data_IF_426895087348
#
_entry.id   IF_426895087348
#
_cell.length_a   1.000
_cell.length_b   1.000
_cell.length_c   1.000
_cell.angle_alpha   90.00
_cell.angle_beta   90.00
_cell.angle_gamma   90.00
#
_symmetry.space_group_name_H-M   'P 1'
#
loop_
_entity.id
_entity.type
_entity.pdbx_description
1 polymer ?
#
# COMPACT_ATOMS: atom_id res chain seq x y z
N UNK A 1 -10.36 65.26 -11.27
CA UNK A 1 -10.21 66.63 -10.26
C UNK A 1 -11.12 66.20 -9.16
N UNK A 2 -11.21 65.54 -8.05
CA UNK A 2 -11.90 65.81 -6.59
C UNK A 2 -11.28 64.54 -5.82
N UNK A 3 -10.80 65.09 -4.63
CA UNK A 3 -10.49 64.59 -3.69
C UNK A 3 -9.43 65.37 -3.10
N UNK A 4 -9.59 65.99 -2.06
CA UNK A 4 -8.54 66.54 -1.39
C UNK A 4 -8.48 66.42 0.18
N UNK A 5 -9.75 66.14 0.61
CA UNK A 5 -10.27 65.81 1.78
C UNK A 5 -9.55 64.72 2.68
N UNK A 6 -8.83 64.82 3.22
CA UNK A 6 -8.31 64.47 4.85
C UNK A 6 -6.96 63.66 4.21
N UNK A 7 -6.04 63.89 3.53
CA UNK A 7 -4.86 63.45 3.55
C UNK A 7 -3.96 63.68 5.38
N UNK A 8 -4.21 62.33 5.97
CA UNK A 8 -3.70 62.42 6.79
C UNK A 8 -2.05 61.82 6.90
N UNK A 9 -1.13 63.20 6.73
CA UNK A 9 0.28 62.67 6.27
C UNK A 9 1.25 62.09 7.34
N UNK A 10 1.48 61.03 7.99
CA UNK A 10 2.03 60.72 8.74
C UNK A 10 4.21 60.64 8.98
N UNK A 11 4.45 60.89 9.92
CA UNK A 11 5.93 60.90 9.65
C UNK A 11 6.56 58.92 9.74
N UNK A 12 7.62 58.72 9.24
CA UNK A 12 7.68 57.09 9.14
C UNK A 12 7.54 56.82 10.61
N UNK A 13 8.07 57.67 11.75
CA UNK A 13 8.43 57.01 13.09
C UNK A 13 6.70 56.54 13.72
N UNK A 14 5.78 57.42 13.31
CA UNK A 14 4.33 56.99 13.59
C UNK A 14 3.86 55.78 12.83
N UNK A 15 3.97 55.30 11.44
CA UNK A 15 3.98 54.20 10.83
C UNK A 15 4.44 53.51 11.21
N UNK A 16 6.02 53.30 11.78
CA UNK A 16 6.26 52.70 12.41
C UNK A 16 6.00 51.80 14.02
N UNK A 17 5.49 52.69 14.61
CA UNK A 17 4.44 52.33 15.64
C UNK A 17 3.33 51.90 15.63
N UNK A 18 2.41 51.99 14.47
CA UNK A 18 1.37 51.72 13.67
C UNK A 18 1.41 50.46 13.10
N UNK A 19 2.54 49.67 12.22
CA UNK A 19 2.33 48.86 11.58
C UNK A 19 3.30 47.81 12.76
N UNK A 20 3.88 47.98 14.17
CA UNK A 20 4.62 47.24 14.80
C UNK A 20 5.76 46.79 14.31
N UNK A 21 6.12 48.09 13.63
CA UNK A 21 7.82 47.30 12.86
C UNK A 21 8.70 48.21 13.33
N UNK A 22 10.09 48.04 12.36
CA UNK A 22 10.73 48.96 12.68
C UNK A 22 11.24 50.09 11.90
N UNK A 23 11.68 51.53 12.09
CA UNK A 23 11.95 52.43 11.12
C UNK A 23 12.53 52.34 9.96
N UNK A 24 13.42 50.70 10.15
CA UNK A 24 14.18 50.35 8.93
C UNK A 24 13.61 49.55 8.02
N UNK A 25 12.67 48.78 8.33
CA UNK A 25 11.76 47.90 7.60
C UNK A 25 10.69 48.87 6.81
N UNK A 26 10.15 50.05 7.27
CA UNK A 26 9.12 50.78 6.69
C UNK A 26 10.49 51.61 5.64
N UNK A 27 11.88 51.75 6.00
CA UNK A 27 12.29 52.59 4.60
C UNK A 27 12.63 51.51 3.40
N UNK A 28 12.82 50.11 4.23
CA UNK A 28 12.96 49.36 2.86
C UNK A 28 11.90 48.73 1.88
N UNK A 29 10.79 48.69 3.08
CA UNK A 29 9.51 48.63 2.26
C UNK A 29 9.35 50.12 1.29
N UNK A 30 9.71 51.18 1.59
CA UNK A 30 9.60 52.46 0.92
C UNK A 30 10.52 52.37 -0.40
N UNK A 31 11.29 51.71 -0.48
CA UNK A 31 13.04 51.63 -1.03
C UNK A 31 12.70 50.88 -2.11
N UNK A 32 11.93 49.71 -2.31
CA UNK A 32 11.25 48.37 -2.38
C UNK A 32 10.02 48.32 -3.48
N UNK A 33 9.96 50.25 -3.39
CA UNK A 33 8.22 50.25 -4.16
C UNK A 33 7.18 50.09 -3.08
N UNK A 34 6.99 49.39 -2.27
CA UNK A 34 6.02 48.73 -1.53
C UNK A 34 4.97 50.11 -0.86
N UNK A 35 5.89 50.74 -0.23
CA UNK A 35 5.30 51.75 0.24
C UNK A 35 5.26 53.61 -0.47
N UNK A 36 3.58 54.14 -1.11
CA UNK A 36 4.17 55.10 -1.37
C UNK A 36 4.27 56.15 -0.09
N UNK A 37 5.07 56.99 -0.43
CA UNK A 37 5.83 58.60 0.16
C UNK A 37 5.11 59.72 -0.83
N UNK A 38 4.46 60.85 -0.20
CA UNK A 38 3.81 61.96 -0.56
C UNK A 38 5.42 63.04 -0.09
N UNK A 39 5.97 63.40 -1.35
CA UNK A 39 6.81 64.31 -1.25
C UNK A 39 6.31 65.77 -0.80
N UNK A 40 6.68 66.11 0.46
CA UNK A 40 5.92 67.75 0.62
C UNK A 40 7.31 68.72 0.19
N UNK A 41 7.28 69.81 0.15
CA UNK A 41 8.65 70.88 -0.66
C UNK A 41 8.97 70.98 0.86
N UNK A 42 10.16 71.08 1.06
CA UNK A 42 10.54 71.40 2.35
C UNK A 42 11.18 70.60 3.39
N UNK A 43 10.17 69.60 3.21
CA UNK A 43 10.19 68.53 4.42
C UNK A 43 10.48 67.06 4.25
N UNK A 44 10.38 66.31 4.96
CA UNK A 44 10.92 64.69 5.24
C UNK A 44 9.65 64.15 4.48
N UNK A 45 9.83 63.17 3.61
CA UNK A 45 8.81 62.40 2.88
C UNK A 45 7.50 61.66 3.63
N UNK A 46 7.04 61.87 3.68
CA UNK A 46 5.49 61.88 4.73
C UNK A 46 4.58 60.70 3.85
N UNK A 47 4.12 60.11 4.52
CA UNK A 47 3.09 58.97 4.29
C UNK A 47 2.01 58.70 4.43
N UNK A 48 0.73 58.81 4.07
CA UNK A 48 -0.70 59.06 3.48
C UNK A 48 -0.81 57.53 3.85
N UNK A 49 -1.97 57.79 5.43
CA UNK A 49 -2.33 56.72 5.97
C UNK A 49 -3.22 55.26 5.70
N UNK A 50 -3.89 55.69 4.96
CA UNK A 50 -5.11 54.99 3.87
C UNK A 50 -4.01 53.96 2.86
N UNK A 51 -3.55 54.75 2.04
CA UNK A 51 -2.62 53.79 1.09
C UNK A 51 -1.68 52.91 1.47
N UNK A 52 -0.74 53.72 2.23
CA UNK A 52 0.40 53.06 3.10
C UNK A 52 -0.26 51.72 3.60
N UNK A 53 -1.48 51.63 4.52
CA UNK A 53 -1.96 50.29 5.52
C UNK A 53 -2.12 49.35 4.29
N UNK A 54 -3.57 49.47 2.88
CA UNK A 54 -3.42 49.27 1.61
C UNK A 54 -2.63 48.00 1.54
N UNK A 55 -1.39 49.02 0.94
CA UNK A 55 -0.21 48.51 0.33
C UNK A 55 -0.06 47.42 1.38
N UNK A 56 0.31 47.30 2.54
CA UNK A 56 1.10 46.78 3.40
C UNK A 56 0.33 45.39 3.65
N UNK A 57 -0.93 45.85 3.91
CA UNK A 57 -1.90 44.93 3.81
C UNK A 57 -1.91 43.71 2.64
N UNK A 58 -1.89 44.04 1.87
CA UNK A 58 -1.32 43.47 0.36
C UNK A 58 0.06 42.52 0.08
N UNK A 59 0.92 43.37 0.83
CA UNK A 59 2.18 43.09 0.83
C UNK A 59 2.30 41.73 1.49
N UNK A 60 1.11 41.78 2.82
CA UNK A 60 1.75 40.37 3.83
C UNK A 60 0.97 39.26 3.21
N UNK A 61 -0.35 39.76 2.44
CA UNK A 61 -1.42 38.57 1.79
C UNK A 61 -0.53 37.86 0.49
N UNK A 62 0.34 38.80 -0.34
CA UNK A 62 1.13 37.86 -1.08
C UNK A 62 2.37 37.23 -0.65
N UNK A 63 2.84 37.57 0.71
CA UNK A 63 4.32 37.37 1.69
C UNK A 63 3.67 35.66 1.87
N UNK A 64 2.29 35.80 2.78
CA UNK A 64 1.44 34.69 2.99
C UNK A 64 0.88 33.52 2.24
N UNK A 65 0.45 33.84 1.09
CA UNK A 65 -0.41 33.37 -0.05
C UNK A 65 1.01 32.30 -0.64
N UNK A 66 1.74 32.91 -0.91
CA UNK A 66 3.53 32.28 -1.71
C UNK A 66 3.97 31.66 -0.49
N UNK A 67 3.60 31.67 0.67
CA UNK A 67 4.18 30.49 1.33
C UNK A 67 3.27 29.19 1.19
N UNK A 68 2.38 29.63 1.37
CA UNK A 68 0.79 28.91 1.35
C UNK A 68 1.63 27.42 0.15
N UNK A 69 1.41 28.37 -1.28
CA UNK A 69 1.74 28.06 -2.23
C UNK A 69 3.14 26.42 -2.47
N UNK A 70 4.31 26.95 -1.71
CA UNK A 70 5.23 26.28 -1.70
C UNK A 70 4.89 24.67 -0.63
N UNK A 71 4.41 25.28 0.13
CA UNK A 71 4.40 24.48 1.19
C UNK A 71 3.41 23.16 0.20
N UNK A 72 2.15 23.26 -0.10
CA UNK A 72 1.26 22.72 -1.10
C UNK A 72 1.93 22.11 -1.89
N UNK A 73 2.70 22.93 -2.39
CA UNK A 73 3.53 21.77 -3.72
C UNK A 73 4.63 20.78 -3.08
N UNK A 74 5.36 21.32 -2.49
CA UNK A 74 5.93 20.28 -1.53
C UNK A 74 5.22 19.33 -0.59
N UNK A 75 4.06 19.09 -0.72
CA UNK A 75 3.35 18.22 0.39
C UNK A 75 2.52 17.43 -1.15
N UNK A 76 1.87 17.91 -2.12
CA UNK A 76 2.12 17.31 -3.25
C UNK A 76 2.69 16.65 -3.71
N UNK A 77 4.08 16.94 -4.22
CA UNK A 77 5.51 16.09 -4.87
C UNK A 77 5.52 14.89 -3.53
N UNK A 78 5.53 15.07 -2.29
CA UNK A 78 5.84 14.20 -1.20
C UNK A 78 4.85 12.95 -1.28
N UNK A 79 3.65 13.15 -1.53
CA UNK A 79 2.68 12.39 -1.22
C UNK A 79 2.78 11.26 -2.74
N UNK A 80 2.71 12.28 -4.03
CA UNK A 80 3.44 11.56 -5.32
C UNK A 80 4.79 10.45 -5.28
N UNK A 81 5.82 11.03 -4.67
CA UNK A 81 7.17 10.04 -4.31
C UNK A 81 6.14 8.65 -3.63
N UNK A 82 5.97 9.08 -2.11
CA UNK A 82 5.68 7.82 -1.04
C UNK A 82 4.61 6.78 -2.57
N UNK A 83 3.85 7.63 -3.52
CA UNK A 83 2.35 6.15 -3.80
C UNK A 83 3.27 5.91 -4.79
N UNK A 84 4.62 6.57 -5.39
CA UNK A 84 5.55 5.81 -6.47
C UNK A 84 6.41 4.91 -5.83
N UNK A 85 6.81 5.20 -4.65
CA UNK A 85 7.59 4.08 -3.81
C UNK A 85 6.89 2.92 -3.22
N UNK A 86 5.42 3.04 -2.69
CA UNK A 86 4.50 1.63 -2.87
C UNK A 86 4.49 0.81 -4.02
N UNK A 87 4.24 1.71 -5.02
CA UNK A 87 4.10 0.97 -6.12
C UNK A 87 5.21 -0.04 -6.42
N UNK A 88 6.54 0.63 -6.17
CA UNK A 88 7.56 0.33 -6.70
C UNK A 88 8.10 -1.15 -5.62
N UNK A 89 7.96 -0.36 -4.62
CA UNK A 89 7.99 -1.64 -3.67
C UNK A 89 7.06 -3.27 -3.58
N UNK A 90 5.52 -2.99 -3.82
CA UNK A 90 4.47 -3.84 -4.55
C UNK A 90 5.37 -4.76 -5.74
N UNK A 91 5.85 -3.95 -6.73
CA UNK A 91 6.42 -4.27 -8.04
C UNK A 91 7.33 -5.59 -7.69
N UNK A 92 8.22 -4.81 -6.71
CA UNK A 92 9.49 -5.91 -6.65
C UNK A 92 8.89 -7.50 -5.76
N UNK A 93 7.97 -7.39 -4.97
CA UNK A 93 7.57 -8.42 -4.46
C UNK A 93 7.12 -9.11 -5.24
N UNK A 94 6.09 -8.20 -6.41
CA UNK A 94 5.58 -9.33 -7.32
C UNK A 94 6.78 -10.07 -8.75
N UNK A 95 7.44 -9.58 -8.49
CA UNK A 95 8.54 -9.90 -9.19
C UNK A 95 9.92 -10.92 -8.33
N UNK A 96 10.19 -10.52 -6.85
CA UNK A 96 10.28 -11.97 -6.39
C UNK A 96 9.84 -13.13 -6.07
N UNK A 97 8.00 -13.06 -6.02
CA UNK A 97 7.53 -14.32 -5.88
C UNK A 97 7.28 -14.83 -7.44
N UNK A 98 7.09 -13.96 -8.53
CA UNK A 98 7.64 -14.75 -10.06
C UNK A 98 8.66 -15.58 -10.42
N UNK A 99 10.10 -14.92 -10.10
CA UNK A 99 11.33 -15.73 -9.86
C UNK A 99 10.97 -16.59 -8.93
N UNK A 100 10.88 -16.78 -7.42
CA UNK A 100 10.10 -17.82 -6.67
C UNK A 100 9.56 -19.03 -7.41
N UNK A 101 8.42 -19.00 -8.44
CA UNK A 101 7.72 -19.44 -8.83
C UNK A 101 8.22 -20.29 -10.27
N UNK A 102 9.32 -19.34 -10.54
CA UNK A 102 10.13 -20.30 -11.94
C UNK A 102 11.39 -20.78 -11.55
N UNK A 103 12.04 -20.09 -10.07
CA UNK A 103 13.00 -21.22 -9.76
C UNK A 103 12.44 -22.75 -8.76
N UNK A 104 11.38 -23.31 -9.40
CA UNK A 104 10.52 -24.33 -9.37
C UNK A 104 10.61 -24.92 -7.44
N UNK A 105 10.27 -23.37 -6.46
CA UNK A 105 9.91 -23.80 -5.25
C UNK A 105 8.44 -23.74 -5.21
N UNK A 106 7.38 -23.29 -5.69
CA UNK A 106 6.16 -23.88 -6.22
C UNK A 106 5.70 -24.70 -6.88
N UNK A 107 5.11 -25.40 -6.37
CA UNK A 107 4.64 -26.54 -7.71
C UNK A 107 3.30 -25.90 -7.46
N UNK A 108 2.14 -25.73 -8.83
CA UNK A 108 0.77 -25.73 -9.31
C UNK A 108 0.00 -27.03 -8.03
N UNK A 109 -1.20 -26.23 -7.18
CA UNK A 109 -2.12 -27.37 -6.94
C UNK A 109 -2.42 -28.05 -7.50
N UNK A 110 -2.82 -27.58 -8.89
CA UNK A 110 -3.45 -28.56 -10.44
C UNK A 110 -2.60 -29.87 -10.64
N UNK A 111 -1.28 -29.73 -11.09
CA UNK A 111 -0.37 -30.49 -11.13
C UNK A 111 -0.36 -31.31 -9.76
N UNK A 112 -0.40 -31.20 -8.74
CA UNK A 112 -0.09 -31.65 -7.47
C UNK A 112 -1.26 -32.41 -7.72
N UNK A 113 -2.32 -31.94 -7.15
CA UNK A 113 -3.76 -32.87 -7.80
C UNK A 113 -3.83 -33.87 -8.69
N UNK A 114 -3.12 -33.60 -9.84
CA UNK A 114 -3.13 -34.04 -11.25
C UNK A 114 -2.09 -36.04 -11.01
N UNK A 115 -1.07 -35.63 -10.31
CA UNK A 115 0.12 -36.65 -10.06
C UNK A 115 -0.34 -37.29 -8.37
N UNK A 116 -1.12 -36.61 -8.14
CA UNK A 116 -1.48 -37.11 -6.74
C UNK A 116 -3.13 -38.40 -7.13
N UNK A 117 -3.57 -37.87 -8.14
CA UNK A 117 -4.82 -38.74 -8.63
C UNK A 117 -3.86 -39.86 -9.21
N UNK A 118 -3.21 -39.83 -10.33
CA UNK A 118 -2.37 -40.79 -10.58
C UNK A 118 -1.56 -42.14 -10.17
N UNK A 119 -1.05 -41.50 -8.90
CA UNK A 119 -0.36 -42.01 -7.63
C UNK A 119 -1.40 -42.77 -7.19
N UNK A 120 -2.38 -42.43 -6.50
CA UNK A 120 -3.19 -43.24 -6.01
C UNK A 120 -3.97 -44.24 -7.25
N UNK A 121 -4.11 -43.69 -8.07
CA UNK A 121 -4.56 -45.29 -9.10
C UNK A 121 -3.93 -46.11 -9.35
N UNK A 122 -2.15 -46.04 -9.30
CA UNK A 122 -1.31 -46.90 -9.35
C UNK A 122 -1.33 -47.48 -8.05
N UNK A 123 -1.42 -47.06 -6.93
CA UNK A 123 -1.00 -47.26 -5.41
C UNK A 123 -2.51 -48.29 -5.38
N UNK A 124 -3.63 -48.06 -5.80
CA UNK A 124 -4.95 -48.91 -5.72
C UNK A 124 -4.69 -50.65 -6.43
N UNK A 125 -4.14 -50.05 -7.79
CA UNK A 125 -4.37 -51.16 -8.74
C UNK A 125 -2.88 -52.12 -8.23
N UNK A 126 -1.94 -51.43 -7.28
CA UNK A 126 -0.82 -52.34 -6.50
C UNK A 126 -1.31 -52.68 -5.81
N UNK A 127 -2.02 -52.17 -4.80
CA UNK A 127 -2.74 -53.26 -3.39
C UNK A 127 -3.92 -54.03 -4.14
N UNK A 128 -4.88 -53.71 -5.03
CA UNK A 128 -5.53 -54.80 -5.36
C UNK A 128 -5.18 -55.83 -6.20
N UNK A 129 -3.73 -56.23 -6.17
CA UNK A 129 -2.99 -57.20 -7.14
C UNK A 129 -1.79 -58.00 -6.17
N UNK A 130 -2.27 -57.59 -4.65
CA UNK A 130 -1.12 -57.93 -3.76
C UNK A 130 -2.12 -59.71 -3.50
N UNK A 131 -3.04 -59.52 -2.92
CA UNK A 131 -3.68 -61.07 -2.76
C UNK A 131 -3.49 -61.95 -3.92
N UNK A 132 -3.65 -61.85 -5.49
CA UNK A 132 -3.55 -62.82 -6.00
C UNK A 132 -2.09 -62.81 -6.27
N UNK A 133 -1.35 -62.04 -6.21
CA UNK A 133 0.16 -62.70 -6.17
C UNK A 133 1.18 -63.17 -4.84
N UNK A 134 0.02 -63.14 -3.79
CA UNK A 134 0.30 -63.52 -2.41
C UNK A 134 -0.27 -65.40 -2.33
N UNK A 135 -1.64 -65.26 -2.83
CA UNK A 135 -1.57 -66.71 -3.53
C UNK A 135 -1.22 -67.55 -4.54
N UNK A 136 -0.33 -66.79 -5.87
CA UNK A 136 0.32 -67.60 -6.28
C UNK A 136 1.75 -68.12 -6.02
N UNK A 137 1.92 -67.22 -4.82
CA UNK A 137 3.51 -68.07 -3.99
C UNK A 137 2.80 -69.20 -2.92
N UNK A 138 1.78 -69.24 -2.30
CA UNK A 138 1.49 -69.95 -1.24
C UNK A 138 0.53 -71.29 -1.67
N UNK A 139 -0.11 -71.35 -3.11
CA UNK A 139 -0.77 -72.03 -3.93
C UNK A 139 -0.60 -73.33 -3.63
N UNK A 140 1.11 -73.66 -3.75
CA UNK A 140 1.64 -75.01 -3.77
C UNK A 140 1.90 -75.72 -2.29
N UNK A 141 1.60 -74.86 -1.00
CA UNK A 141 1.50 -75.25 0.12
C UNK A 141 0.21 -75.47 0.79
N UNK A 142 -1.10 -74.79 0.31
CA UNK A 142 -2.07 -74.89 1.18
C UNK A 142 -3.27 -75.50 0.12
N UNK A 143 -4.12 -75.92 0.42
CA UNK A 143 -5.28 -76.42 -0.21
C UNK A 143 -6.06 -75.60 -1.32
N UNK A 144 -7.07 -75.71 -2.02
CA UNK A 144 -7.24 -75.00 -2.76
C UNK A 144 -8.59 -74.05 -2.45
N UNK A 145 -9.01 -74.84 -1.38
CA UNK A 145 -10.49 -74.41 -1.28
C UNK A 145 -9.68 -73.16 0.16
N UNK A 146 -8.63 -73.80 1.22
CA UNK A 146 -8.23 -72.74 1.83
C UNK A 146 -7.45 -71.57 1.03
N UNK A 147 -6.87 -71.55 -0.06
CA UNK A 147 -6.45 -70.61 -0.96
C UNK A 147 -7.27 -69.79 -1.18
N UNK A 148 -8.30 -70.13 -1.44
CA UNK A 148 -9.35 -69.47 -2.50
C UNK A 148 -10.14 -68.62 -1.22
N UNK A 149 -10.40 -69.07 0.34
CA UNK A 149 -10.87 -68.39 1.27
C UNK A 149 -9.83 -67.27 1.48
N UNK A 150 -8.68 -67.51 1.74
CA UNK A 150 -7.19 -66.82 1.99
C UNK A 150 -7.44 -65.29 0.97
N UNK A 151 -7.54 -66.15 -0.37
CA UNK A 151 -7.79 -64.61 -1.52
C UNK A 151 -8.64 -63.77 -1.70
N UNK A 152 -9.99 -64.45 -0.56
CA UNK A 152 -11.01 -63.13 -0.76
C UNK A 152 -10.87 -62.36 0.48
N UNK A 153 -10.79 -63.25 1.45
CA UNK A 153 -10.44 -62.37 3.04
C UNK A 153 -9.20 -61.33 2.67
N UNK A 154 -8.02 -61.69 1.80
CA UNK A 154 -7.10 -60.77 1.76
C UNK A 154 -7.77 -59.44 1.00
N UNK A 155 -8.66 -60.04 -0.16
CA UNK A 155 -8.96 -58.86 -0.77
C UNK A 155 -10.13 -58.28 -0.12
N UNK A 156 -10.59 -58.48 0.60
CA UNK A 156 -11.89 -57.68 1.47
C UNK A 156 -10.83 -56.77 2.37
N UNK A 157 -9.85 -57.57 3.26
CA UNK A 157 -9.21 -56.26 3.92
C UNK A 157 -8.34 -55.23 2.99
N UNK A 158 -7.75 -55.57 2.35
CA UNK A 158 -7.21 -54.73 1.06
C UNK A 158 -8.36 -53.56 0.73
N UNK A 159 -9.43 -53.72 0.52
CA UNK A 159 -10.75 -53.13 0.34
C UNK A 159 -11.12 -51.90 1.58
N UNK A 160 -10.91 -52.53 2.58
CA UNK A 160 -11.59 -52.38 3.88
C UNK A 160 -10.20 -50.88 4.38
N UNK A 161 -8.96 -51.15 3.79
CA UNK A 161 -7.92 -50.32 4.49
C UNK A 161 -7.78 -49.30 3.46
N UNK A 162 -8.30 -49.78 2.12
CA UNK A 162 -8.11 -48.60 1.21
C UNK A 162 -9.57 -47.45 1.07
N UNK A 163 -10.24 -48.14 1.92
CA UNK A 163 -11.55 -47.26 1.88
C UNK A 163 -11.26 -46.59 3.52
N UNK A 164 -10.86 -47.15 4.12
CA UNK A 164 -10.35 -46.43 5.66
C UNK A 164 -9.24 -44.94 5.14
N UNK A 165 -8.39 -45.16 4.39
CA UNK A 165 -7.30 -44.11 4.15
C UNK A 165 -8.13 -43.10 3.72
N UNK A 166 -9.11 -43.32 2.29
CA UNK A 166 -10.44 -42.30 1.80
C UNK A 166 -10.75 -41.42 2.90
N UNK A 167 -11.41 -42.16 3.69
CA UNK A 167 -12.23 -41.19 4.84
C UNK A 167 -11.83 -40.59 5.77
N UNK A 168 -10.40 -40.81 6.02
CA UNK A 168 -9.62 -39.95 6.71
C UNK A 168 -8.79 -38.84 6.01
N UNK A 169 -8.89 -39.01 4.67
CA UNK A 169 -8.56 -37.96 3.89
C UNK A 169 -9.45 -36.65 3.45
N UNK A 170 -10.27 -36.84 3.76
CA UNK A 170 -12.08 -35.75 3.39
C UNK A 170 -11.18 -35.26 4.95
N UNK A 171 -10.60 -33.27 4.94
CA UNK A 171 -10.47 -33.16 5.61
C UNK A 171 -11.91 -32.82 6.46
N UNK A 172 -12.09 -33.31 7.87
CA UNK A 172 -12.54 -32.80 8.85
C UNK A 172 -13.43 -31.65 8.45
N UNK A 173 -14.28 -30.96 7.81
CA UNK A 173 -14.64 -29.64 7.52
C UNK A 173 -14.52 -28.79 8.83
N UNK A 174 -13.15 -27.92 8.82
CA UNK A 174 -13.34 -27.15 10.12
C UNK A 174 -14.31 -26.08 10.43
N UNK A 175 -15.35 -26.74 10.51
CA UNK A 175 -17.05 -25.35 11.24
C UNK A 175 -15.83 -24.65 12.52
N UNK A 176 -14.88 -23.43 11.69
CA UNK A 176 -14.66 -22.73 12.70
C UNK A 176 -14.36 -21.65 11.48
N UNK A 177 -14.45 -20.16 11.49
CA UNK A 177 -15.67 -19.82 12.23
C UNK A 177 -16.04 -18.07 11.54
N UNK A 178 -16.35 -17.58 11.05
CA UNK A 178 -16.29 -16.32 10.89
C UNK A 178 -18.09 -15.93 10.76
N UNK A 179 -18.43 -15.48 11.73
CA UNK A 179 -19.55 -14.37 12.04
C UNK A 179 -19.29 -13.77 13.36
N UNK A 180 -19.37 -12.66 14.02
CA UNK A 180 -20.54 -12.01 14.40
C UNK A 180 -19.84 -10.75 13.19
#
# INVERSE_FOLDING_TARGET
>A
MADTENRQLYDTKVIAQLFNVTVRRIQQLTQDGVLETVRVPGQRNKYDLIPTIQAYVKYLSDKAYGRESKLSETELREKKLQAETALKESQVELHQLKTAIASGKYISVEEVKLDYQRFFVTFKKFAAGLPNRVIGLVGGYVDPVTARTLERDMTQEVNNLLRSFVVAAEPTTSQDGDEP
#
